data_IF_794085811926
#
_entry.id   IF_794085811926
#
_cell.length_a   1.000
_cell.length_b   1.000
_cell.length_c   1.000
_cell.angle_alpha   90.00
_cell.angle_beta   90.00
_cell.angle_gamma   90.00
#
_symmetry.space_group_name_H-M   'P 1'
#
loop_
_entity.id
_entity.type
_entity.pdbx_description
1 polymer ?
#
# COMPACT_ATOMS: atom_id res chain seq x y z
N UNK A 1 18.96 1.03 11.50
CA UNK A 1 17.73 0.99 13.02
C UNK A 1 16.78 -0.41 12.64
N UNK A 2 16.53 -0.43 11.49
CA UNK A 2 15.13 -1.25 11.09
C UNK A 2 14.93 -2.64 11.52
N UNK A 3 16.52 -3.24 10.75
CA UNK A 3 16.54 -4.51 10.84
C UNK A 3 16.77 -5.19 12.01
N UNK A 4 17.32 -4.12 13.42
CA UNK A 4 17.61 -4.60 14.60
C UNK A 4 16.31 -5.22 15.57
N UNK A 5 15.36 -4.25 15.48
CA UNK A 5 13.66 -4.96 15.58
C UNK A 5 13.31 -6.30 15.58
N UNK A 6 13.54 -6.54 14.34
CA UNK A 6 13.03 -7.75 13.73
C UNK A 6 14.02 -8.62 14.49
N UNK A 7 15.11 -8.59 15.20
CA UNK A 7 16.12 -9.69 16.03
C UNK A 7 15.24 -9.79 17.01
N UNK A 8 14.07 -9.12 17.58
CA UNK A 8 13.40 -9.04 19.11
C UNK A 8 12.44 -10.35 18.70
N UNK A 9 11.51 -9.94 17.42
CA UNK A 9 10.56 -10.90 16.67
C UNK A 9 11.14 -12.69 16.85
N UNK A 10 12.99 -12.41 16.34
CA UNK A 10 13.23 -13.97 16.75
C UNK A 10 13.90 -14.07 17.95
N UNK A 11 14.33 -13.48 18.86
CA UNK A 11 14.39 -13.60 20.43
C UNK A 11 13.59 -14.53 20.75
N UNK A 12 12.45 -13.82 20.83
CA UNK A 12 11.09 -14.44 21.52
C UNK A 12 10.65 -15.17 21.23
N UNK A 13 11.02 -15.48 19.60
CA UNK A 13 10.14 -17.11 19.03
C UNK A 13 11.15 -17.96 19.69
N UNK A 14 12.34 -18.07 20.00
CA UNK A 14 13.79 -19.14 19.89
C UNK A 14 13.70 -20.15 21.22
N UNK A 15 12.79 -19.47 22.42
CA UNK A 15 11.94 -20.51 23.49
C UNK A 15 11.48 -21.59 22.92
N UNK A 16 10.79 -21.11 21.53
CA UNK A 16 9.63 -22.29 21.06
C UNK A 16 9.97 -23.11 20.56
N UNK A 17 11.87 -23.27 20.05
CA UNK A 17 12.33 -24.32 19.72
C UNK A 17 11.92 -25.51 20.44
N UNK A 18 11.72 -25.42 21.81
CA UNK A 18 11.60 -26.60 23.08
C UNK A 18 10.34 -27.22 22.83
N UNK A 19 9.13 -26.65 22.05
CA UNK A 19 8.40 -27.38 21.32
C UNK A 19 8.68 -27.89 19.47
N UNK A 20 9.35 -27.95 19.21
CA UNK A 20 9.82 -28.32 18.23
C UNK A 20 10.09 -26.90 16.85
N UNK A 21 10.43 -27.72 15.74
CA UNK A 21 10.40 -26.82 14.85
C UNK A 21 9.56 -25.99 14.16
N UNK A 22 8.75 -26.87 14.22
CA UNK A 22 7.24 -26.35 13.38
C UNK A 22 6.72 -24.93 14.21
N UNK A 23 6.64 -25.90 15.68
CA UNK A 23 6.17 -24.47 16.59
C UNK A 23 7.16 -23.13 16.57
N UNK A 24 8.44 -23.01 16.47
CA UNK A 24 9.23 -22.11 16.49
C UNK A 24 9.49 -21.30 15.17
N UNK A 25 8.69 -22.00 13.87
CA UNK A 25 8.87 -21.44 12.52
C UNK A 25 7.63 -20.51 12.52
N UNK A 26 7.05 -21.26 12.84
CA UNK A 26 5.79 -20.56 12.55
C UNK A 26 4.95 -19.59 13.37
N UNK A 27 5.86 -19.29 14.77
CA UNK A 27 5.67 -18.53 15.28
C UNK A 27 6.58 -17.21 15.35
N UNK A 28 7.77 -17.40 14.57
CA UNK A 28 8.68 -16.57 13.91
C UNK A 28 8.04 -15.84 13.27
N UNK A 29 7.08 -16.60 12.05
CA UNK A 29 6.50 -16.22 10.71
C UNK A 29 5.50 -15.15 11.15
N UNK A 30 4.46 -15.63 12.09
CA UNK A 30 3.83 -15.25 12.58
C UNK A 30 4.18 -13.56 13.19
N UNK A 31 5.08 -13.64 14.12
CA UNK A 31 5.36 -12.37 14.93
C UNK A 31 6.15 -11.21 13.98
N UNK A 32 6.97 -12.10 12.85
CA UNK A 32 7.64 -10.82 11.68
C UNK A 32 7.02 -10.55 10.37
N UNK A 33 5.19 -11.60 10.23
CA UNK A 33 4.86 -10.86 9.34
C UNK A 33 4.16 -9.75 10.34
N UNK A 34 3.52 -9.53 11.52
CA UNK A 34 2.86 -8.73 11.70
C UNK A 34 3.50 -7.53 12.67
N UNK A 35 4.45 -8.04 12.55
CA UNK A 35 6.21 -6.80 12.57
C UNK A 35 5.90 -6.01 11.63
N UNK A 36 6.19 -6.91 10.58
CA UNK A 36 6.03 -6.25 8.97
C UNK A 36 4.93 -5.57 8.17
N UNK A 37 3.92 -6.13 8.33
CA UNK A 37 2.82 -5.13 8.34
C UNK A 37 2.30 -4.22 8.97
N UNK A 38 2.36 -4.44 10.08
CA UNK A 38 1.90 -2.73 11.06
C UNK A 38 2.58 -2.00 11.27
N UNK A 39 3.22 -1.66 10.57
CA UNK A 39 3.92 0.05 10.55
C UNK A 39 4.85 0.78 11.25
N UNK A 40 4.97 -0.18 12.56
CA UNK A 40 5.50 0.21 14.23
C UNK A 40 7.00 0.46 14.38
N UNK A 41 7.88 0.11 13.31
CA UNK A 41 9.44 0.40 13.52
C UNK A 41 9.80 1.44 12.50
N UNK A 42 8.59 1.89 11.62
CA UNK A 42 9.31 3.11 10.20
C UNK A 42 8.95 3.91 10.77
N UNK A 43 9.91 5.42 10.82
CA UNK A 43 10.15 6.56 11.34
C UNK A 43 8.81 7.71 11.29
N UNK A 44 8.01 7.30 10.08
CA UNK A 44 7.03 8.06 9.64
C UNK A 44 5.80 7.54 10.66
N UNK A 45 5.66 6.29 11.28
CA UNK A 45 4.80 6.15 12.53
C UNK A 45 5.12 6.26 13.54
N UNK A 46 6.56 6.66 13.57
CA UNK A 46 6.85 6.65 15.16
C UNK A 46 6.52 8.37 15.32
N UNK A 47 6.90 9.09 14.41
CA UNK A 47 6.51 10.59 14.73
C UNK A 47 5.17 10.90 14.85
N UNK A 48 4.23 10.20 14.80
CA UNK A 48 2.73 10.42 13.83
C UNK A 48 1.72 9.49 15.62
N UNK A 49 1.51 10.18 16.43
CA UNK A 49 0.43 9.62 17.66
C UNK A 49 -0.78 8.38 16.76
N UNK A 50 -1.05 9.39 15.77
CA UNK A 50 -2.30 8.34 15.31
C UNK A 50 -1.96 6.93 14.57
N UNK A 51 -0.84 7.16 13.63
CA UNK A 51 -0.40 5.88 13.76
C UNK A 51 0.20 4.91 14.24
N UNK A 52 0.90 5.51 15.63
CA UNK A 52 1.34 4.41 16.49
C UNK A 52 -0.05 4.23 16.75
N UNK A 53 -1.12 4.88 17.41
CA UNK A 53 -2.26 3.61 18.12
C UNK A 53 -2.83 3.19 16.87
N UNK A 54 -2.93 3.01 15.59
CA UNK A 54 -3.65 2.30 14.71
C UNK A 54 -2.83 1.15 14.78
N UNK A 55 -1.18 1.26 14.08
CA UNK A 55 -0.88 0.38 14.23
C UNK A 55 -0.63 -0.70 15.02
N UNK A 56 -0.88 -0.49 16.35
CA UNK A 56 -0.89 -1.29 17.70
C UNK A 56 -2.03 -1.69 17.54
N UNK A 57 -3.25 -1.22 17.49
CA UNK A 57 -4.60 -1.92 17.59
C UNK A 57 -5.05 -3.01 16.61
N UNK A 58 -4.24 -2.50 14.93
CA UNK A 58 -4.08 -3.58 14.08
C UNK A 58 -3.31 -4.72 14.53
N UNK A 59 -2.31 -4.44 14.79
CA UNK A 59 -1.17 -5.19 15.31
C UNK A 59 -1.75 -6.88 16.23
N UNK A 60 -2.13 -5.54 17.37
CA UNK A 60 -3.22 -7.09 18.37
C UNK A 60 -4.23 -7.78 17.62
N UNK A 61 -4.95 -6.97 17.02
CA UNK A 61 -6.03 -7.80 16.44
C UNK A 61 -5.75 -8.72 15.17
N UNK A 62 -4.78 -8.68 14.73
CA UNK A 62 -4.03 -9.83 13.82
C UNK A 62 -3.48 -10.50 14.84
N UNK A 63 -2.84 -10.58 15.70
CA UNK A 63 -2.20 -11.18 16.84
C UNK A 63 -3.00 -12.38 17.71
N UNK A 64 -4.50 -11.53 17.89
CA UNK A 64 -5.76 -11.90 18.88
C UNK A 64 -6.07 -12.99 17.96
N UNK A 65 -6.28 -12.87 16.39
CA UNK A 65 -7.10 -13.60 15.63
C UNK A 65 -6.16 -15.02 15.47
N UNK A 66 -4.73 -15.00 14.64
CA UNK A 66 -3.84 -15.72 14.87
C UNK A 66 -3.62 -16.81 15.69
N UNK A 67 -4.13 -16.30 17.22
CA UNK A 67 -3.87 -16.85 18.13
C UNK A 67 -5.12 -17.37 18.43
N UNK A 68 -6.18 -17.11 18.43
CA UNK A 68 -7.61 -18.28 18.41
C UNK A 68 -7.27 -19.54 17.35
N UNK A 69 -6.88 -19.47 16.00
CA UNK A 69 -6.78 -20.02 15.12
C UNK A 69 -5.65 -21.14 15.44
N UNK A 70 -4.91 -20.65 16.30
CA UNK A 70 -3.75 -21.68 16.84
C UNK A 70 -3.55 -22.24 17.97
N UNK A 71 -4.89 -22.04 18.75
CA UNK A 71 -4.99 -22.30 20.24
C UNK A 71 -5.27 -23.82 20.19
N UNK A 72 -5.64 -24.42 19.54
CA UNK A 72 -5.65 -26.22 19.29
C UNK A 72 -4.82 -26.88 18.82
N UNK A 73 -4.03 -25.90 18.13
CA UNK A 73 -2.54 -26.55 17.45
C UNK A 73 -1.29 -26.37 18.36
N UNK A 74 -1.14 -24.98 18.60
CA UNK A 74 -0.09 -24.60 19.32
C UNK A 74 -0.25 -23.20 20.24
N UNK A 75 -0.64 -23.58 21.31
CA UNK A 75 -0.96 -21.78 22.04
C UNK A 75 -0.02 -21.29 22.36
N UNK A 76 0.97 -21.05 21.95
CA UNK A 76 2.01 -20.24 22.02
C UNK A 76 2.53 -19.86 20.68
N UNK A 77 2.29 -20.01 19.86
CA UNK A 77 2.57 -19.96 18.72
C UNK A 77 2.43 -17.99 18.38
N UNK A 78 1.05 -17.26 18.84
CA UNK A 78 0.83 -16.12 18.60
C UNK A 78 1.45 -15.32 19.91
N UNK A 79 2.59 -15.52 20.96
CA UNK A 79 3.54 -15.26 21.92
C UNK A 79 4.24 -14.35 21.50
N UNK A 80 5.16 -14.55 20.72
CA UNK A 80 5.97 -13.75 20.10
C UNK A 80 5.32 -12.42 19.75
N UNK A 81 4.49 -12.21 19.07
CA UNK A 81 3.76 -11.24 18.57
C UNK A 81 3.41 -10.65 19.38
N UNK A 82 2.58 -10.91 20.15
CA UNK A 82 1.70 -10.58 21.17
C UNK A 82 2.66 -9.71 22.55
N UNK A 83 3.87 -9.96 22.55
CA UNK A 83 4.74 -9.22 23.50
C UNK A 83 5.69 -8.32 22.78
N UNK A 84 5.74 -8.09 21.32
CA UNK A 84 6.26 -7.30 20.59
C UNK A 84 5.70 -6.41 20.28
N UNK A 85 3.87 -6.97 20.32
CA UNK A 85 3.13 -5.71 20.08
C UNK A 85 3.45 -4.49 21.60
N UNK A 86 3.05 -5.51 22.20
CA UNK A 86 3.31 -4.80 23.73
C UNK A 86 4.75 -3.93 23.83
N UNK A 87 5.44 -4.61 23.83
CA UNK A 87 6.99 -3.82 23.85
C UNK A 87 6.69 -2.89 22.71
N UNK A 88 6.37 -2.59 21.39
CA UNK A 88 6.19 -1.55 20.69
C UNK A 88 5.21 -0.21 20.95
N UNK A 89 4.16 -0.93 22.35
CA UNK A 89 3.01 0.02 22.36
C UNK A 89 3.95 0.94 23.80
N UNK A 90 4.15 0.12 24.68
CA UNK A 90 4.35 0.60 26.42
C UNK A 90 5.78 1.61 26.08
N UNK A 91 7.13 0.86 25.35
CA UNK A 91 8.38 1.35 25.56
C UNK A 91 8.60 2.09 24.02
N UNK A 92 8.46 1.70 22.96
CA UNK A 92 8.99 1.65 21.79
C UNK A 92 8.92 3.69 21.50
N UNK A 93 6.89 3.38 21.26
CA UNK A 93 6.52 4.44 21.05
C UNK A 93 6.69 5.77 22.09
N UNK A 94 7.29 5.05 23.34
CA UNK A 94 7.64 6.93 24.40
C UNK A 94 9.10 6.70 24.32
N UNK A 95 9.71 6.23 24.27
CA UNK A 95 11.04 6.43 23.80
C UNK A 95 11.94 7.36 23.11
N UNK A 96 11.16 6.71 21.61
CA UNK A 96 11.50 7.16 20.18
C UNK A 96 10.52 8.18 19.89
N UNK A 97 11.08 9.08 19.94
CA UNK A 97 10.10 10.56 19.51
C UNK A 97 11.13 10.84 17.82
N UNK A 98 10.77 10.43 17.21
CA UNK A 98 11.31 11.00 15.71
C UNK A 98 10.94 12.56 15.25
N UNK A 99 11.32 13.20 14.84
CA UNK A 99 11.17 14.40 14.08
C UNK A 99 10.94 13.73 12.47
N UNK A 100 9.68 13.71 11.91
CA UNK A 100 9.26 13.58 10.59
C UNK A 100 9.76 14.59 9.73
N UNK A 101 10.62 14.79 8.94
CA UNK A 101 11.43 15.68 8.28
C UNK A 101 11.10 15.97 6.85
N UNK A 102 9.76 16.37 6.40
CA UNK A 102 9.92 16.35 5.37
C UNK A 102 10.65 16.41 4.38
N UNK A 103 11.72 17.68 4.52
CA UNK A 103 12.53 18.31 3.80
C UNK A 103 13.69 17.12 3.15
N UNK A 104 13.85 16.38 4.61
CA UNK A 104 15.15 15.18 3.78
C UNK A 104 14.21 14.19 2.99
N UNK A 105 13.27 14.43 2.68
CA UNK A 105 12.88 13.27 1.32
C UNK A 105 12.86 14.41 0.04
N UNK A 106 13.08 15.64 0.49
CA UNK A 106 12.82 16.54 -0.97
C UNK A 106 14.61 16.55 -0.90
N UNK A 107 15.67 16.26 -0.12
CA UNK A 107 16.94 16.51 -0.43
C UNK A 107 17.47 14.90 -0.99
N UNK A 108 16.77 13.86 -1.18
CA UNK A 108 16.95 13.08 -2.14
C UNK A 108 17.66 12.83 -3.27
N UNK A 109 17.98 14.19 -3.99
CA UNK A 109 18.32 15.11 -5.06
C UNK A 109 19.44 15.08 -4.88
N UNK A 110 20.46 15.23 -4.20
CA UNK A 110 22.09 15.05 -4.29
C UNK A 110 22.49 13.60 -4.78
N UNK A 111 21.92 12.52 -4.55
CA UNK A 111 22.37 11.43 -5.02
C UNK A 111 21.58 10.85 -5.84
N UNK A 112 22.29 10.06 -6.90
CA UNK A 112 22.15 9.51 -8.47
C UNK A 112 20.83 8.61 -7.89
N UNK A 113 19.77 8.19 -8.59
CA UNK A 113 18.59 7.67 -8.64
C UNK A 113 19.26 6.23 -9.03
N UNK A 114 19.68 5.05 -8.47
CA UNK A 114 20.02 4.14 -9.38
C UNK A 114 18.98 3.12 -9.47
N UNK A 115 18.91 2.82 -10.75
CA UNK A 115 17.79 1.92 -11.87
C UNK A 115 18.78 1.21 -12.17
N UNK A 116 18.94 -0.05 -11.30
CA UNK A 116 19.26 -1.59 -11.56
C UNK A 116 18.59 -2.35 -12.31
N UNK A 117 18.68 -2.56 -14.03
CA UNK A 117 18.42 -3.36 -14.63
C UNK A 117 17.64 -4.37 -14.53
N UNK A 118 18.60 -5.05 -13.42
CA UNK A 118 18.50 -6.45 -12.71
C UNK A 118 16.78 -6.56 -11.86
N UNK A 119 16.61 -5.81 -11.35
CA UNK A 119 15.61 -5.43 -10.03
C UNK A 119 14.55 -5.06 -11.43
N UNK A 120 14.76 -4.19 -12.24
CA UNK A 120 13.69 -3.76 -13.26
C UNK A 120 12.96 -4.90 -13.74
N UNK A 121 13.97 -5.69 -14.34
CA UNK A 121 13.38 -7.15 -14.95
C UNK A 121 12.49 -8.05 -14.02
N UNK A 122 13.45 -8.57 -12.70
CA UNK A 122 12.88 -9.48 -11.60
C UNK A 122 11.53 -8.84 -11.11
N UNK A 123 11.15 -7.29 -11.21
CA UNK A 123 10.04 -6.73 -10.45
C UNK A 123 8.62 -6.98 -11.98
N UNK A 124 9.30 -6.47 -13.05
CA UNK A 124 8.23 -6.83 -14.35
C UNK A 124 7.49 -8.14 -14.23
N UNK A 125 8.53 -9.47 -14.00
CA UNK A 125 8.18 -11.05 -14.00
C UNK A 125 7.13 -11.31 -12.90
N UNK A 126 7.55 -10.73 -11.74
CA UNK A 126 6.53 -10.54 -10.55
C UNK A 126 5.15 -9.67 -10.86
N UNK A 127 5.33 -8.20 -11.04
CA UNK A 127 3.84 -7.74 -11.78
C UNK A 127 3.15 -8.55 -12.14
N UNK A 128 3.72 -8.91 -13.39
CA UNK A 128 2.61 -10.12 -14.70
C UNK A 128 2.48 -11.34 -13.97
N UNK A 129 3.19 -12.01 -13.06
CA UNK A 129 3.02 -13.17 -12.30
C UNK A 129 2.12 -13.06 -11.54
N UNK A 130 1.92 -11.95 -10.11
CA UNK A 130 0.95 -11.53 -9.28
C UNK A 130 -0.43 -11.14 -10.25
N UNK A 131 0.07 -10.15 -11.05
CA UNK A 131 -1.25 -9.55 -11.76
C UNK A 131 -2.06 -10.74 -12.37
N UNK A 132 -1.74 -11.64 -12.67
CA UNK A 132 -2.26 -12.91 -13.69
C UNK A 132 -3.20 -13.42 -12.74
N UNK A 133 -2.31 -13.90 -11.29
CA UNK A 133 -3.04 -14.65 -10.59
C UNK A 133 -3.90 -14.07 -9.37
N UNK A 134 -4.01 -12.62 -9.44
CA UNK A 134 -5.14 -11.87 -9.15
C UNK A 134 -5.67 -11.86 -9.91
N UNK A 135 -6.09 -11.59 -11.40
CA UNK A 135 -6.78 -11.92 -12.08
C UNK A 135 -7.97 -12.98 -12.26
N UNK A 136 -7.49 -14.09 -11.89
CA UNK A 136 -7.56 -15.34 -11.71
C UNK A 136 -8.20 -15.19 -10.96
N UNK A 137 -8.12 -15.14 -9.31
CA UNK A 137 -8.99 -14.90 -8.06
C UNK A 137 -9.97 -14.08 -8.19
N UNK A 138 -9.91 -12.85 -8.52
CA UNK A 138 -10.79 -11.85 -8.53
C UNK A 138 -11.76 -11.71 -10.03
N UNK A 139 -11.32 -12.54 -10.92
CA UNK A 139 -11.45 -12.19 -11.90
C UNK A 139 -13.43 -12.43 -11.82
N UNK A 140 -13.95 -13.70 -11.14
CA UNK A 140 -15.42 -13.73 -10.53
C UNK A 140 -16.08 -12.65 -10.09
N UNK A 141 -15.05 -11.98 -9.17
CA UNK A 141 -16.04 -10.51 -8.60
C UNK A 141 -15.62 -9.28 -9.82
N UNK A 142 -14.84 -9.35 -10.98
CA UNK A 142 -14.79 -8.18 -11.97
C UNK A 142 -15.97 -8.78 -12.72
N UNK A 143 -16.32 -10.14 -12.99
CA UNK A 143 -17.34 -10.35 -13.79
C UNK A 143 -18.68 -9.64 -13.23
N UNK A 144 -19.10 -10.28 -11.80
CA UNK A 144 -19.83 -10.22 -11.09
C UNK A 144 -20.38 -8.67 -11.26
N UNK A 145 -19.24 -7.85 -10.70
CA UNK A 145 -19.30 -6.36 -10.49
C UNK A 145 -19.55 -5.85 -11.61
N UNK A 146 -19.41 -6.32 -13.04
CA UNK A 146 -18.96 -6.17 -14.59
C UNK A 146 -21.11 -6.03 -14.72
N UNK A 147 -21.44 -7.04 -14.36
CA UNK A 147 -22.77 -7.77 -14.53
C UNK A 147 -23.39 -6.72 -14.08
N UNK A 148 -23.40 -6.35 -12.85
CA UNK A 148 -24.47 -5.04 -11.96
C UNK A 148 -24.47 -4.32 -12.40
N UNK A 149 -23.07 -3.69 -12.93
CA UNK A 149 -22.57 -2.94 -13.40
C UNK A 149 -23.39 -2.12 -14.63
N UNK A 150 -23.97 -3.33 -15.64
CA UNK A 150 -24.65 -3.16 -16.91
C UNK A 150 -26.50 -2.32 -16.37
N UNK A 151 -26.44 -3.14 -15.40
CA UNK A 151 -28.29 -3.15 -14.92
C UNK A 151 -28.17 -1.05 -14.04
N UNK A 152 -27.06 -1.21 -13.59
CA UNK A 152 -27.09 0.27 -12.83
C UNK A 152 -26.55 1.34 -12.87
N UNK A 153 -25.32 1.65 -13.90
CA UNK A 153 -24.67 2.68 -14.47
C UNK A 153 -24.60 2.89 -16.12
N UNK A 154 -25.12 1.80 -16.64
CA UNK A 154 -25.23 1.48 -17.89
C UNK A 154 -24.29 1.33 -18.75
N UNK A 155 -24.10 1.52 -20.06
CA UNK A 155 -22.67 1.58 -20.92
C UNK A 155 -22.33 3.13 -21.08
N UNK A 156 -20.77 2.74 -21.34
CA UNK A 156 -19.73 1.57 -21.28
C UNK A 156 -19.20 1.58 -19.82
N UNK A 157 -19.71 -0.13 -19.47
CA UNK A 157 -19.02 -0.81 -17.96
C UNK A 157 -17.68 0.23 -17.53
N UNK A 158 -16.86 -0.55 -18.32
CA UNK A 158 -14.97 0.34 -18.15
C UNK A 158 -14.96 1.52 -18.51
N UNK A 159 -14.17 2.39 -17.81
CA UNK A 159 -13.99 3.83 -18.28
C UNK A 159 -12.95 3.50 -18.65
N UNK A 160 -12.13 3.98 -19.29
CA UNK A 160 -10.46 4.54 -20.04
C UNK A 160 -10.36 6.09 -19.84
N UNK A 161 -9.42 6.04 -18.83
CA UNK A 161 -9.23 7.90 -18.38
C UNK A 161 -7.06 7.76 -18.57
N UNK A 162 -7.16 8.70 -19.48
CA UNK A 162 -5.30 9.11 -19.94
C UNK A 162 -5.14 9.46 -18.62
N UNK A 163 -3.71 9.12 -18.54
CA UNK A 163 -2.91 9.28 -17.37
C UNK A 163 -1.58 9.19 -17.48
N UNK A 164 -0.76 9.74 -17.01
CA UNK A 164 0.87 9.85 -17.04
C UNK A 164 1.49 9.03 -16.16
N UNK A 165 2.19 8.35 -17.29
CA UNK A 165 3.03 7.06 -16.88
C UNK A 165 4.54 7.16 -16.81
N UNK A 166 5.73 6.41 -16.77
CA UNK A 166 6.77 6.33 -16.53
C UNK A 166 7.55 7.12 -17.91
N UNK A 167 8.27 7.56 -18.24
CA UNK A 167 9.21 8.86 -18.63
C UNK A 167 7.74 9.46 -19.67
N UNK A 168 7.00 10.12 -18.82
CA UNK A 168 5.69 11.45 -19.01
C UNK A 168 5.21 10.88 -20.57
N UNK A 169 5.23 8.96 -20.49
CA UNK A 169 4.28 8.46 -21.43
C UNK A 169 2.59 8.24 -21.07
N UNK A 170 1.89 8.49 -22.03
CA UNK A 170 0.41 8.84 -21.90
C UNK A 170 -0.14 7.29 -22.03
N UNK A 171 -1.06 7.13 -21.25
CA UNK A 171 -1.31 5.82 -20.94
C UNK A 171 -3.03 5.73 -20.49
N UNK A 172 -3.98 4.39 -21.46
CA UNK A 172 -5.31 4.66 -21.42
C UNK A 172 -5.16 3.81 -19.41
N UNK A 173 -5.99 4.37 -18.20
CA UNK A 173 -6.12 3.68 -17.10
C UNK A 173 -7.45 2.97 -17.01
N UNK A 174 -7.78 1.98 -16.98
CA UNK A 174 -9.34 1.00 -16.92
C UNK A 174 -9.51 1.55 -15.35
N UNK A 175 -10.96 1.56 -15.40
CA UNK A 175 -11.93 1.11 -14.13
C UNK A 175 -13.33 0.74 -14.24
N UNK A 176 -13.47 0.60 -13.16
CA UNK A 176 -15.21 0.24 -13.45
C UNK A 176 -16.26 1.99 -13.34
N UNK A 177 -17.22 2.33 -14.40
CA UNK A 177 -18.11 3.32 -14.34
C UNK A 177 -18.55 3.38 -13.24
N UNK A 178 -18.20 4.15 -12.18
CA UNK A 178 -19.15 4.23 -11.13
C UNK A 178 -19.84 5.77 -11.33
N UNK A 179 -20.13 6.42 -12.22
CA UNK A 179 -21.22 7.47 -12.68
C UNK A 179 -21.71 7.52 -13.46
N UNK A 180 -23.01 8.41 -13.62
CA UNK A 180 -24.08 8.16 -14.13
C UNK A 180 -24.13 9.79 -14.63
N UNK A 181 -24.48 10.39 -15.94
CA UNK A 181 -24.69 11.58 -15.62
C UNK A 181 -26.42 11.79 -16.37
N UNK A 182 -26.80 12.97 -15.58
CA UNK A 182 -28.08 13.09 -15.77
C UNK A 182 -27.76 14.70 -15.94
N UNK A 183 -28.76 15.00 -16.48
CA UNK A 183 -28.72 16.71 -16.89
C UNK A 183 -27.62 17.79 -16.65
N UNK A 184 -26.58 16.76 -17.23
CA UNK A 184 -25.63 17.35 -17.44
C UNK A 184 -24.58 17.28 -16.23
N UNK A 185 -24.76 16.96 -15.04
CA UNK A 185 -24.48 16.43 -14.14
C UNK A 185 -23.69 14.69 -13.39
N UNK A 186 -22.69 14.94 -13.42
CA UNK A 186 -22.11 13.33 -12.87
C UNK A 186 -22.78 13.22 -11.33
N UNK A 187 -23.63 12.23 -11.75
CA UNK A 187 -23.41 11.58 -10.13
C UNK A 187 -23.26 10.21 -9.68
N UNK A 188 -22.52 9.95 -8.55
CA UNK A 188 -22.20 8.49 -8.64
C UNK A 188 -23.65 7.31 -7.92
N UNK A 189 -23.10 6.47 -8.89
CA UNK A 189 -24.31 5.59 -9.12
C UNK A 189 -24.28 4.75 -7.47
N UNK A 190 -25.32 4.06 -7.26
CA UNK A 190 -25.41 2.84 -6.17
C UNK A 190 -24.36 1.78 -5.91
N UNK A 191 -23.90 1.75 -6.90
CA UNK A 191 -22.39 0.59 -6.88
C UNK A 191 -21.66 1.43 -6.45
N UNK A 192 -21.71 2.52 -7.12
CA UNK A 192 -20.62 3.42 -6.88
C UNK A 192 -19.78 3.66 -5.31
N UNK A 193 -21.02 3.97 -5.02
CA UNK A 193 -20.47 4.10 -3.40
C UNK A 193 -20.13 2.98 -2.88
N UNK A 194 -20.78 1.81 -3.39
CA UNK A 194 -20.36 0.60 -2.66
C UNK A 194 -18.57 0.30 -3.09
N UNK A 195 -18.16 0.57 -4.35
CA UNK A 195 -16.76 0.02 -4.68
C UNK A 195 -15.97 1.09 -4.70
N UNK A 196 -15.99 2.61 -4.57
CA UNK A 196 -15.00 3.30 -4.38
C UNK A 196 -14.33 2.91 -3.14
N UNK A 197 -15.26 3.41 -1.84
CA UNK A 197 -14.14 3.18 -0.66
C UNK A 197 -13.46 2.05 -0.81
N UNK A 198 -14.03 0.73 -1.05
CA UNK A 198 -13.08 -0.37 -1.34
C UNK A 198 -11.93 -0.27 -2.04
N UNK A 199 -12.25 0.78 -3.16
CA UNK A 199 -11.27 0.85 -4.03
C UNK A 199 -11.29 -0.29 -5.34
N UNK A 200 -12.79 -0.90 -5.13
CA UNK A 200 -12.86 -2.32 -5.95
C UNK A 200 -13.44 -2.04 -7.43
N UNK A 201 -13.24 -0.37 -8.04
CA UNK A 201 -13.72 0.10 -9.06
C UNK A 201 -12.43 0.48 -9.90
N UNK A 202 -11.11 -0.10 -9.32
CA UNK A 202 -9.68 0.02 -9.91
C UNK A 202 -9.43 -0.93 -9.99
N UNK A 203 -9.99 -2.68 -9.66
CA UNK A 203 -9.56 -3.61 -9.95
C UNK A 203 -9.50 -3.71 -12.00
N UNK A 204 -10.03 -3.72 -12.44
CA UNK A 204 -10.19 -3.45 -13.71
C UNK A 204 -7.97 -3.40 -14.77
N UNK A 205 -7.73 -1.79 -13.35
CA UNK A 205 -6.20 -1.80 -14.00
C UNK A 205 -4.93 -2.82 -13.94
N UNK A 206 -5.77 -4.23 -13.05
CA UNK A 206 -4.79 -5.82 -13.54
C UNK A 206 -4.47 -5.64 -14.74
N UNK A 207 -5.35 -5.60 -15.93
CA UNK A 207 -5.19 -5.48 -17.28
C UNK A 207 -3.94 -4.56 -17.21
N UNK A 208 -3.75 -2.99 -17.17
CA UNK A 208 -2.58 -2.37 -17.22
C UNK A 208 -1.21 -2.46 -17.05
N UNK A 209 -1.00 -3.84 -15.45
CA UNK A 209 -0.58 -3.88 -15.28
C UNK A 209 -0.26 -5.00 -16.00
N UNK A 210 -0.64 -6.22 -16.36
CA UNK A 210 -0.31 -7.41 -17.43
C UNK A 210 0.36 -6.66 -19.06
N UNK A 211 -0.22 -5.77 -19.31
CA UNK A 211 0.01 -5.11 -20.82
C UNK A 211 1.40 -4.63 -20.16
N UNK A 212 1.96 -3.96 -19.07
CA UNK A 212 3.08 -3.08 -19.30
C UNK A 212 2.84 -1.50 -19.14
N UNK A 213 1.63 -1.32 -18.72
CA UNK A 213 1.49 0.66 -18.13
C UNK A 213 1.90 0.40 -17.33
N UNK A 214 1.44 0.02 -16.20
CA UNK A 214 1.44 -0.01 -15.05
C UNK A 214 2.38 -1.23 -14.17
N UNK A 215 2.58 -1.38 -13.07
CA UNK A 215 3.65 -2.46 -11.78
C UNK A 215 2.14 -1.95 -10.93
N UNK A 216 2.64 -3.36 -10.29
CA UNK A 216 1.90 -2.89 -8.97
C UNK A 216 1.87 -2.46 -7.91
N UNK A 217 2.98 -1.82 -7.64
CA UNK A 217 3.47 -0.45 -6.68
C UNK A 217 4.67 0.15 -7.28
N UNK A 218 4.52 1.41 -6.93
CA UNK A 218 4.95 2.77 -7.79
C UNK A 218 3.95 3.34 -7.31
N UNK A 219 4.52 5.20 -7.97
CA UNK A 219 3.54 6.56 -7.89
C UNK A 219 1.91 6.23 -8.21
N UNK A 220 1.21 6.74 -7.52
CA UNK A 220 0.30 6.83 -8.08
C UNK A 220 0.07 7.26 -9.53
N UNK A 221 -0.77 7.08 -10.92
CA UNK A 221 -0.51 7.99 -12.12
C UNK A 221 -1.49 9.06 -12.26
N UNK A 222 -1.23 9.90 -12.24
CA UNK A 222 -1.72 11.49 -12.34
C UNK A 222 -2.86 12.06 -13.73
N UNK A 223 -3.58 12.72 -13.54
CA UNK A 223 -4.05 13.05 -14.59
C UNK A 223 -3.30 14.13 -15.34
N UNK A 224 -3.31 14.19 -16.48
CA UNK A 224 -2.24 15.37 -17.44
C UNK A 224 -2.54 17.08 -16.70
N UNK A 225 -3.37 16.78 -16.24
CA UNK A 225 -3.38 18.67 -15.72
C UNK A 225 -2.82 18.75 -14.52
N UNK A 226 -3.00 17.46 -13.40
CA UNK A 226 -2.75 17.64 -12.08
C UNK A 226 -0.73 17.14 -12.17
N UNK A 227 -0.24 16.71 -13.17
CA UNK A 227 0.92 16.68 -13.41
C UNK A 227 1.37 17.36 -13.89
N UNK A 228 0.52 18.56 -14.63
CA UNK A 228 1.14 19.96 -14.91
C UNK A 228 1.50 21.13 -13.61
N UNK A 229 0.14 21.10 -13.24
CA UNK A 229 0.59 21.45 -11.92
C UNK A 229 1.51 21.02 -10.66
N UNK A 230 2.30 19.68 -10.70
CA UNK A 230 3.41 19.74 -10.11
C UNK A 230 4.20 20.07 -10.99
N UNK A 231 4.56 19.73 -12.13
CA UNK A 231 5.62 19.95 -12.74
C UNK A 231 5.99 21.21 -12.27
N UNK A 232 4.98 22.67 -12.34
CA UNK A 232 5.24 23.78 -12.45
C UNK A 232 5.47 24.46 -10.56
N UNK A 233 5.12 23.43 -10.22
CA UNK A 233 5.12 24.11 -8.73
C UNK A 233 5.96 22.98 -7.28
N UNK A 234 6.26 22.06 -8.21
CA UNK A 234 7.09 20.85 -7.13
C UNK A 234 8.31 20.63 -7.85
N UNK A 235 9.39 21.18 -6.81
CA UNK A 235 10.99 21.10 -7.33
C UNK A 235 11.25 19.32 -7.25
N UNK A 236 11.43 18.60 -8.47
CA UNK A 236 12.20 17.41 -9.03
C UNK A 236 10.78 16.57 -9.45
N UNK A 237 9.83 17.07 -9.30
CA UNK A 237 8.58 16.28 -9.31
C UNK A 237 8.73 15.18 -10.73
N UNK A 238 9.52 15.58 -11.48
CA UNK A 238 9.37 14.79 -12.83
C UNK A 238 10.15 13.21 -12.25
N UNK A 239 11.07 13.46 -11.59
CA UNK A 239 11.85 12.11 -11.03
C UNK A 239 10.39 10.94 -10.06
N UNK A 240 9.55 11.20 -10.07
CA UNK A 240 8.34 10.17 -10.00
C UNK A 240 8.23 9.54 -11.12
N UNK A 241 8.50 10.18 -12.23
CA UNK A 241 8.08 9.40 -13.59
C UNK A 241 9.22 7.91 -14.10
N UNK A 242 10.16 8.18 -13.59
CA UNK A 242 11.22 7.16 -14.15
C UNK A 242 11.20 5.65 -13.54
N UNK A 243 10.06 5.59 -12.96
CA UNK A 243 9.55 4.40 -12.74
C UNK A 243 8.44 4.08 -13.19
N UNK A 244 7.62 2.94 -13.76
CA UNK A 244 6.08 2.52 -13.93
C UNK A 244 5.32 2.92 -12.55
N UNK A 245 4.20 3.38 -13.29
CA UNK A 245 3.07 3.78 -12.33
C UNK A 245 2.42 2.85 -11.10
N UNK A 246 2.14 2.89 -10.24
CA UNK A 246 1.40 1.71 -9.41
C UNK A 246 -0.02 1.64 -9.33
N UNK A 247 -0.34 0.59 -9.23
CA UNK A 247 -1.59 -0.16 -8.48
C UNK A 247 -2.08 0.12 -6.89
N UNK A 248 -0.72 0.05 -6.14
CA UNK A 248 -1.22 0.88 -5.15
C UNK A 248 0.99 1.34 -4.78
N UNK A 249 1.21 2.40 -3.61
CA UNK A 249 2.29 2.79 -3.46
C UNK A 249 2.77 3.30 -2.43
N UNK A 250 3.68 3.62 -1.65
CA UNK A 250 4.52 4.12 -1.18
C UNK A 250 3.52 5.41 0.08
N UNK A 251 3.27 6.23 -1.54
CA UNK A 251 2.63 7.81 -0.86
C UNK A 251 1.17 7.33 -0.75
N UNK A 252 0.24 6.49 -1.33
CA UNK A 252 -1.31 6.45 -1.19
C UNK A 252 -1.18 5.02 0.85
N UNK A 253 -0.09 4.72 1.03
CA UNK A 253 -0.25 4.13 1.85
C UNK A 253 -0.19 4.92 3.40
N UNK A 254 0.88 5.99 3.33
CA UNK A 254 1.03 7.02 4.55
C UNK A 254 0.92 7.90 4.34
N UNK A 255 0.06 8.90 3.47
CA UNK A 255 -0.57 9.52 3.07
C UNK A 255 -1.60 10.08 2.34
N UNK A 256 -2.69 10.34 2.48
CA UNK A 256 -4.33 10.68 1.88
C UNK A 256 -4.74 11.55 1.53
N UNK A 257 -4.36 12.87 1.77
CA UNK A 257 -5.26 14.16 1.71
C UNK A 257 -4.01 14.59 0.78
N UNK A 258 -4.65 15.34 -0.41
CA UNK A 258 -4.10 16.17 -1.68
C UNK A 258 -4.95 17.04 -2.24
N UNK A 259 -5.82 18.24 -1.22
CA UNK A 259 -6.69 19.28 -1.27
C UNK A 259 -5.48 20.48 -1.34
N UNK A 260 -4.50 21.00 -1.02
CA UNK A 260 -3.53 21.88 -1.30
C UNK A 260 -2.20 21.11 -1.78
N UNK A 261 -1.80 22.54 -2.31
CA UNK A 261 -0.28 22.41 -2.90
C UNK A 261 0.30 21.65 -1.71
N UNK A 262 0.71 21.83 -0.70
CA UNK A 262 1.51 21.37 0.00
C UNK A 262 1.40 20.20 0.33
N UNK A 263 0.06 19.81 0.57
CA UNK A 263 -0.38 18.31 0.76
C UNK A 263 0.36 17.65 -0.60
N UNK A 264 0.06 18.14 -1.81
CA UNK A 264 0.44 17.41 -2.94
C UNK A 264 2.15 17.66 -3.20
N UNK A 265 2.66 18.61 -2.55
CA UNK A 265 4.35 17.97 -2.29
C UNK A 265 4.47 17.00 -1.29
N UNK A 266 3.52 17.20 -0.08
CA UNK A 266 4.20 15.78 0.23
C UNK A 266 4.22 14.74 0.35
N UNK A 267 2.58 14.60 -0.58
CA UNK A 267 2.37 13.18 -1.21
C UNK A 267 3.81 12.59 -2.41
N UNK A 268 4.37 13.84 -3.49
CA UNK A 268 5.39 13.91 -4.35
C UNK A 268 6.53 13.70 -3.35
N UNK A 269 6.96 14.00 -2.21
CA UNK A 269 8.19 13.75 -1.31
C UNK A 269 8.48 12.10 -0.95
N UNK A 270 6.64 11.45 -0.71
CA UNK A 270 6.70 9.80 -0.52
C UNK A 270 6.88 8.91 -1.25
N UNK A 271 6.35 9.72 -2.85
CA UNK A 271 6.81 9.01 -4.17
C UNK A 271 8.56 8.92 -4.78
N UNK A 272 9.03 10.19 -4.25
CA UNK A 272 10.34 10.33 -4.93
C UNK A 272 11.29 9.46 -3.60
N UNK A 273 10.45 9.30 -2.18
CA UNK A 273 11.31 8.36 -1.53
C UNK A 273 11.51 6.52 -2.00
N UNK A 274 10.04 6.39 -2.49
CA UNK A 274 9.88 4.95 -3.53
C UNK A 274 10.77 5.07 -4.18
N UNK A 275 10.87 6.16 -5.10
CA UNK A 275 11.39 5.57 -6.41
C UNK A 275 13.33 5.88 -6.03
N UNK A 276 14.04 6.35 -4.81
CA UNK A 276 15.13 6.32 -4.76
C UNK A 276 15.15 5.10 -3.80
N UNK A 277 14.32 4.55 -2.83
CA UNK A 277 14.62 3.29 -2.15
C UNK A 277 14.15 1.95 -2.57
N UNK A 278 13.72 1.99 -3.79
CA UNK A 278 13.11 1.20 -4.27
C UNK A 278 13.62 -0.17 -4.48
N UNK A 279 13.21 -1.44 -3.81
CA UNK A 279 13.56 -2.86 -3.19
C UNK A 279 12.50 -3.94 -3.43
N UNK A 280 12.72 -4.53 -3.30
CA UNK A 280 11.30 -5.60 -3.16
C UNK A 280 10.59 -5.88 -1.94
N UNK A 281 11.91 -5.68 -0.74
CA UNK A 281 11.46 -5.46 0.76
C UNK A 281 10.55 -4.11 0.72
N UNK A 282 10.37 -2.78 0.18
CA UNK A 282 9.74 -2.16 0.25
C UNK A 282 8.53 -2.64 -0.83
N UNK A 283 8.12 -3.17 -2.06
CA UNK A 283 7.09 -3.51 -2.67
C UNK A 283 6.39 -4.09 -1.69
N UNK A 284 6.59 -4.96 -1.17
CA UNK A 284 6.02 -6.38 -0.09
C UNK A 284 5.45 -5.28 1.18
N UNK A 285 6.35 -4.86 1.72
CA UNK A 285 5.78 -3.41 2.71
C UNK A 285 4.86 -2.66 2.12
N UNK A 286 4.62 -2.65 0.75
CA UNK A 286 3.61 -1.50 0.27
C UNK A 286 1.92 -2.54 0.15
N UNK A 287 2.23 -3.81 -0.49
CA UNK A 287 1.18 -4.71 -0.76
C UNK A 287 1.03 -4.99 0.80
N UNK A 288 1.39 -5.26 1.40
CA UNK A 288 0.95 -6.25 2.46
C UNK A 288 0.22 -4.84 3.23
N UNK A 289 0.75 -3.57 3.24
CA UNK A 289 -0.46 -2.44 4.32
C UNK A 289 -1.87 -2.31 3.44
N UNK A 290 -1.18 -2.45 2.02
CA UNK A 290 -2.54 -2.03 1.45
C UNK A 290 -4.13 -2.47 1.76
N UNK A 291 -4.29 -3.37 1.91
CA UNK A 291 -5.81 -3.97 2.72
C UNK A 291 -5.85 -3.15 3.94
N UNK A 292 -5.10 -3.04 4.90
CA UNK A 292 -5.32 -2.26 6.02
C UNK A 292 -5.58 -0.77 5.56
N UNK A 293 -4.47 -0.42 4.96
CA UNK A 293 -4.85 1.47 4.42
C UNK A 293 -6.76 1.58 4.13
N UNK A 294 -6.99 0.74 3.14
CA UNK A 294 -8.24 0.37 2.73
C UNK A 294 -9.13 0.18 4.03
N UNK A 295 -9.10 -0.64 4.78
CA UNK A 295 -10.00 -0.70 5.85
C UNK A 295 -9.84 -0.34 6.83
N UNK A 296 -8.87 0.76 7.08
CA UNK A 296 -8.96 1.95 8.25
C UNK A 296 -9.39 3.04 7.57
N UNK A 297 -9.82 3.15 6.31
CA UNK A 297 -10.15 4.18 5.58
C UNK A 297 -11.98 3.72 5.23
N UNK A 298 -12.44 3.04 5.63
CA UNK A 298 -13.57 2.76 5.33
C UNK A 298 -14.39 3.06 7.05
N UNK A 299 -13.34 2.62 7.97
CA UNK A 299 -13.39 3.06 9.17
C UNK A 299 -14.17 4.34 9.58
N UNK A 300 -12.91 5.27 8.57
CA UNK A 300 -13.33 6.63 9.14
C UNK A 300 -13.92 7.37 8.29
N UNK A 301 -14.76 6.25 7.18
CA UNK A 301 -16.25 7.38 6.47
C UNK A 301 -17.19 6.95 6.86
N UNK A 302 -17.00 6.10 8.01
CA UNK A 302 -18.57 5.70 8.57
C UNK A 302 -18.46 6.55 10.30
N UNK A 303 -18.10 7.34 10.32
CA UNK A 303 -17.81 8.24 11.49
C UNK A 303 -18.23 10.20 10.82
#
# INVERSE_FOLDING_TARGET
MSSLWYLLDFALALPLLLNGFYAFFAALGVSVLISFSMRGYEGITLSDPEKQKASALGSAFIACLVALITIFICPFVALPAIVVTLFRYFFLYRLVRTTFVIDMFMLVTKEPIQTTKAYDRLKRILDVVFATLMLLILGPVIGIVAFISLFTGGRPIFICQTRIGKNCDKFGMYKFRTFKTEDGKEQITKLGRFLRPLRLDELPQIINIIRGDMSLVGPRPELPSFHKLGMENIENYSLRLLVKPGLTGWAQINYKYTTTLEEYRIKTAFDLYYVKHRSLILDLKCLFKTPFAVFITLLKSEG
#
